data_IF_338365015163
#
_entry.id   IF_338365015163
#
_cell.length_a   1.000
_cell.length_b   1.000
_cell.length_c   1.000
_cell.angle_alpha   90.00
_cell.angle_beta   90.00
_cell.angle_gamma   90.00
#
_symmetry.space_group_name_H-M   'P 1'
#
loop_
_entity.id
_entity.type
_entity.pdbx_description
1 polymer ?
#
# COMPACT_ATOMS: atom_id res chain seq x y z
N UNK A 1 10.82 30.86 -39.11
CA UNK A 1 11.43 29.40 -39.32
C UNK A 1 12.49 29.35 -38.04
N UNK A 2 13.41 30.08 -38.01
CA UNK A 2 14.60 30.31 -36.44
C UNK A 2 13.21 29.99 -34.84
N UNK A 3 12.21 30.35 -34.90
CA UNK A 3 11.20 29.54 -33.78
C UNK A 3 10.76 28.52 -33.97
N UNK A 4 10.64 27.59 -34.75
CA UNK A 4 10.35 26.02 -35.20
C UNK A 4 11.33 25.59 -34.33
N UNK A 5 12.85 25.98 -34.81
CA UNK A 5 14.31 25.29 -34.53
C UNK A 5 14.16 25.16 -33.21
N UNK A 6 14.13 26.37 -32.78
CA UNK A 6 14.17 26.67 -31.17
C UNK A 6 13.34 25.94 -30.52
N UNK A 7 12.13 25.87 -30.45
CA UNK A 7 10.92 24.93 -29.88
C UNK A 7 11.07 23.36 -30.28
N UNK A 8 11.98 22.89 -31.02
CA UNK A 8 12.28 21.57 -31.37
C UNK A 8 13.52 21.24 -30.51
N UNK A 9 14.68 22.13 -30.06
CA UNK A 9 15.31 21.69 -29.44
C UNK A 9 15.42 22.21 -27.94
N UNK A 10 14.43 22.69 -27.49
CA UNK A 10 13.76 22.79 -26.41
C UNK A 10 12.88 21.78 -26.16
N UNK A 11 12.46 20.88 -26.67
CA UNK A 11 11.62 19.66 -26.97
C UNK A 11 12.30 18.26 -26.54
N UNK A 12 13.57 18.56 -27.29
CA UNK A 12 14.83 17.27 -27.20
C UNK A 12 15.62 17.30 -26.13
N UNK A 13 15.93 18.40 -25.21
CA UNK A 13 16.47 18.90 -24.19
C UNK A 13 15.65 19.04 -22.79
N UNK A 14 14.06 19.45 -23.06
CA UNK A 14 13.62 19.40 -21.60
C UNK A 14 13.23 17.88 -21.91
N UNK A 15 13.12 16.79 -21.16
CA UNK A 15 12.27 15.94 -21.07
C UNK A 15 10.75 16.22 -20.46
N UNK A 16 9.74 16.03 -21.78
CA UNK A 16 8.48 16.44 -20.99
C UNK A 16 8.20 15.18 -20.01
N UNK A 17 7.69 16.32 -18.61
CA UNK A 17 7.62 15.64 -17.77
C UNK A 17 6.60 14.04 -17.44
N UNK A 18 7.46 12.74 -18.14
CA UNK A 18 6.88 11.81 -17.94
C UNK A 18 5.88 11.74 -17.22
N UNK A 19 4.44 11.60 -17.42
CA UNK A 19 2.75 11.72 -16.89
C UNK A 19 3.34 12.10 -15.48
N UNK A 20 1.83 12.27 -14.83
CA UNK A 20 1.38 13.09 -13.69
C UNK A 20 1.43 11.51 -12.72
N UNK A 21 1.14 10.15 -13.23
CA UNK A 21 1.73 8.64 -12.92
C UNK A 21 2.54 8.37 -11.74
N UNK A 22 3.85 8.90 -12.55
CA UNK A 22 4.52 8.72 -11.82
C UNK A 22 4.89 9.62 -10.60
N UNK A 23 4.86 10.98 -10.40
CA UNK A 23 4.51 12.09 -9.31
C UNK A 23 3.72 11.47 -7.65
N UNK A 24 2.71 10.58 -8.91
CA UNK A 24 1.35 10.54 -7.63
C UNK A 24 1.71 8.72 -7.30
N UNK A 25 2.70 8.18 -7.87
CA UNK A 25 3.77 7.13 -7.74
C UNK A 25 4.67 7.17 -6.34
N UNK A 26 5.08 8.08 -6.51
CA UNK A 26 6.50 8.18 -5.70
C UNK A 26 5.68 9.12 -4.19
N UNK A 27 4.94 9.93 -4.66
CA UNK A 27 3.99 10.53 -3.39
C UNK A 27 3.36 9.22 -2.55
N UNK A 28 2.72 8.28 -3.91
CA UNK A 28 1.85 6.82 -2.74
C UNK A 28 3.35 6.49 -2.05
N UNK A 29 4.25 6.03 -2.68
CA UNK A 29 5.73 5.23 -1.75
C UNK A 29 6.06 5.91 -1.08
N UNK A 30 6.20 7.36 -0.70
CA UNK A 30 6.82 8.24 0.01
C UNK A 30 5.68 8.06 1.37
N UNK A 31 4.44 7.93 1.31
CA UNK A 31 3.48 9.17 2.12
C UNK A 31 2.44 8.13 2.71
N UNK A 32 2.24 7.09 1.89
CA UNK A 32 1.33 6.06 2.03
C UNK A 32 1.82 4.26 1.94
N UNK A 33 2.72 4.09 1.27
CA UNK A 33 3.20 2.71 1.20
C UNK A 33 3.95 1.96 2.63
N UNK A 34 4.31 2.98 3.23
CA UNK A 34 4.65 2.57 4.79
C UNK A 34 3.91 1.85 6.03
N UNK A 35 2.73 2.97 5.88
CA UNK A 35 1.42 2.82 6.67
C UNK A 35 0.81 1.92 6.16
N UNK A 36 0.67 1.54 4.89
CA UNK A 36 -0.13 0.67 4.15
C UNK A 36 0.66 -1.27 4.24
N UNK A 37 1.80 -0.79 4.49
CA UNK A 37 3.06 -1.95 4.81
C UNK A 37 2.73 -2.77 5.90
N UNK A 38 2.42 -1.66 7.34
CA UNK A 38 2.14 -1.58 9.07
C UNK A 38 0.76 -2.52 8.52
N UNK A 39 -0.33 -1.98 8.33
CA UNK A 39 -1.32 -2.20 8.71
C UNK A 39 -1.66 -3.53 8.04
N UNK A 40 -0.87 -4.22 6.33
CA UNK A 40 -1.40 -5.21 6.05
C UNK A 40 -0.58 -6.41 7.20
N UNK A 41 0.93 -6.23 7.46
CA UNK A 41 1.78 -6.70 8.00
C UNK A 41 0.66 -7.36 9.48
N UNK A 42 0.22 -6.24 10.05
CA UNK A 42 -0.81 -6.51 11.56
C UNK A 42 -1.75 -6.73 11.40
N UNK A 43 -2.91 -6.76 10.25
CA UNK A 43 -3.74 -7.33 9.86
C UNK A 43 -3.46 -9.18 9.78
N UNK A 44 -2.78 -9.19 9.01
CA UNK A 44 -2.21 -10.90 8.53
C UNK A 44 -1.50 -11.34 10.09
N UNK A 45 -1.11 -10.83 10.98
CA UNK A 45 -1.07 -11.20 11.80
C UNK A 45 -1.97 -11.39 12.62
N UNK A 46 -3.08 -10.65 13.37
CA UNK A 46 -4.37 -10.44 14.04
C UNK A 46 -5.26 -11.65 13.39
N UNK A 47 -5.29 -12.21 11.98
CA UNK A 47 -5.76 -12.91 11.62
C UNK A 47 -5.56 -13.76 11.82
N UNK A 48 -4.12 -14.37 11.59
CA UNK A 48 -3.23 -15.81 11.79
C UNK A 48 -3.68 -15.92 13.34
N UNK A 49 -3.63 -15.41 14.68
CA UNK A 49 -3.74 -15.42 15.70
C UNK A 49 -4.54 -15.33 16.07
N UNK A 50 -5.87 -15.69 15.25
CA UNK A 50 -7.63 -15.15 15.41
C UNK A 50 -7.86 -14.27 16.80
N UNK A 51 -6.82 -13.14 16.27
CA UNK A 51 -7.29 -11.91 17.55
C UNK A 51 -8.25 -10.73 17.31
N UNK A 52 -8.97 -10.68 15.74
CA UNK A 52 -9.81 -10.19 14.77
C UNK A 52 -10.97 -11.44 14.95
N UNK A 53 -12.57 -11.19 15.30
CA UNK A 53 -13.63 -11.45 14.65
C UNK A 53 -13.92 -11.13 13.59
N UNK A 54 -14.84 -12.08 13.22
CA UNK A 54 -15.58 -11.88 11.70
C UNK A 54 -16.47 -10.76 11.79
N UNK A 55 -16.90 -9.62 12.69
CA UNK A 55 -17.72 -8.44 12.97
C UNK A 55 -16.44 -7.80 13.15
N UNK A 56 -15.45 -7.83 13.78
CA UNK A 56 -14.36 -6.88 13.41
C UNK A 56 -13.44 -6.85 11.91
N UNK A 57 -13.79 -7.97 11.40
CA UNK A 57 -13.09 -7.74 10.56
C UNK A 57 -14.01 -7.05 9.06
N UNK A 58 -15.67 -7.40 9.25
CA UNK A 58 -16.59 -6.90 8.63
C UNK A 58 -16.46 -5.01 8.89
N UNK A 59 -16.12 -5.05 9.81
CA UNK A 59 -15.99 -3.03 10.10
C UNK A 59 -15.02 -2.73 9.27
N UNK A 60 -13.22 -3.15 9.79
CA UNK A 60 -12.38 -2.97 8.76
C UNK A 60 -12.59 -2.86 7.51
N UNK A 61 -13.59 -3.98 6.82
CA UNK A 61 -14.02 -3.94 5.58
C UNK A 61 -14.92 -2.68 4.99
N UNK A 62 -15.90 -1.61 5.73
CA UNK A 62 -16.71 -1.28 5.96
C UNK A 62 -15.81 -0.06 5.78
N UNK A 63 -15.27 0.60 7.09
CA UNK A 63 -13.79 1.60 7.11
C UNK A 63 -12.92 1.56 6.01
N UNK A 64 -12.55 0.37 5.42
CA UNK A 64 -11.74 0.69 3.76
C UNK A 64 -12.39 0.83 2.72
N UNK A 65 -13.60 0.44 2.71
CA UNK A 65 -14.64 0.80 1.63
C UNK A 65 -14.87 2.30 1.34
N UNK A 66 -15.13 3.08 2.13
CA UNK A 66 -15.37 4.32 2.64
C UNK A 66 -14.07 5.36 2.48
N UNK A 67 -12.66 4.62 2.35
CA UNK A 67 -11.54 5.23 2.27
C UNK A 67 -11.32 5.26 0.63
N UNK A 68 -11.41 4.57 0.16
CA UNK A 68 -11.47 4.40 -1.64
C UNK A 68 -12.56 5.27 -2.18
N UNK A 69 -11.80 6.64 -2.44
CA UNK A 69 -12.45 7.76 -3.27
C UNK A 69 -13.11 7.26 -4.92
N UNK A 70 -12.83 6.42 -5.44
CA UNK A 70 -12.67 6.19 -6.88
C UNK A 70 -14.09 4.90 -6.51
N UNK A 71 -15.14 4.65 -6.55
CA UNK A 71 -16.37 3.55 -6.44
C UNK A 71 -15.66 3.08 -8.11
N UNK A 72 -15.57 3.67 -9.12
CA UNK A 72 -15.57 2.87 -9.99
C UNK A 72 -14.23 1.94 -9.98
N UNK A 73 -12.81 2.10 -9.61
CA UNK A 73 -11.88 1.02 -9.68
C UNK A 73 -12.11 -0.33 -9.04
N UNK A 74 -12.99 -0.93 -8.41
CA UNK A 74 -13.24 -1.81 -8.54
C UNK A 74 -14.57 -2.37 -9.01
N UNK A 75 -15.43 -1.78 -9.49
CA UNK A 75 -16.90 -1.80 -9.89
C UNK A 75 -17.23 -3.68 -10.51
N UNK A 76 -16.25 -3.92 -11.71
CA UNK A 76 -16.39 -4.96 -12.41
C UNK A 76 -15.43 -6.21 -11.61
N UNK A 77 -15.22 -6.12 -10.71
CA UNK A 77 -14.00 -6.90 -10.09
C UNK A 77 -15.20 -7.68 -8.93
N UNK A 78 -15.26 -9.19 -9.55
CA UNK A 78 -15.79 -10.45 -8.79
C UNK A 78 -14.57 -10.65 -7.60
N UNK A 79 -15.39 -10.90 -6.29
CA UNK A 79 -14.76 -10.59 -4.96
C UNK A 79 -15.00 -12.29 -3.82
N UNK A 80 -13.60 -13.68 -4.46
CA UNK A 80 -13.60 -14.73 -4.19
C UNK A 80 -13.94 -15.24 -2.72
N UNK A 81 -13.34 -14.04 -1.59
CA UNK A 81 -13.84 -13.78 -0.11
C UNK A 81 -13.29 -11.97 0.28
N UNK A 82 -13.90 -12.12 1.66
CA UNK A 82 -13.92 -10.49 1.85
C UNK A 82 -12.19 -10.54 2.33
N UNK A 83 -11.26 -11.70 2.80
CA UNK A 83 -10.01 -11.30 2.83
C UNK A 83 -9.43 -10.94 1.33
N UNK A 84 -9.65 -11.52 0.02
CA UNK A 84 -9.52 -11.56 -1.22
C UNK A 84 -9.99 -9.62 -1.19
N UNK A 85 -11.07 -9.27 -0.79
CA UNK A 85 -11.68 -7.76 -1.22
C UNK A 85 -10.66 -6.69 -0.79
N UNK A 86 -10.65 -7.46 1.15
CA UNK A 86 -9.74 -6.02 1.58
C UNK A 86 -8.35 -6.12 1.47
N UNK A 87 -7.54 -7.24 0.98
CA UNK A 87 -6.24 -7.17 0.35
C UNK A 87 -5.87 -6.71 -0.67
N UNK A 88 -6.75 -6.71 -1.51
CA UNK A 88 -7.08 -5.91 -2.70
C UNK A 88 -7.42 -4.68 -2.27
N UNK A 89 -8.04 -4.43 -1.98
CA UNK A 89 -8.48 -2.29 -1.57
C UNK A 89 -6.96 -1.68 -0.98
N UNK A 90 -6.43 -2.49 -0.24
CA UNK A 90 -5.88 -1.86 0.78
C UNK A 90 -4.46 -1.46 -0.03
N UNK A 91 -4.51 -1.85 -0.74
CA UNK A 91 -3.11 -1.35 -1.99
C UNK A 91 -3.71 0.09 -2.77
N UNK A 92 -5.04 0.29 -2.77
CA UNK A 92 -5.61 1.12 -3.67
C UNK A 92 -4.39 2.53 -3.49
N UNK A 93 -4.34 3.00 -4.26
CA UNK A 93 -3.34 4.78 -4.27
C UNK A 93 -4.26 5.57 -4.44
N UNK A 94 -5.64 5.43 -4.34
CA UNK A 94 -7.28 6.42 -4.05
C UNK A 94 -7.42 6.30 -2.37
N UNK A 95 -6.39 5.80 -1.75
CA UNK A 95 -6.51 6.10 0.10
C UNK A 95 -5.69 6.96 0.23
N UNK A 96 -6.01 8.21 1.18
CA UNK A 96 -5.21 9.29 1.80
C UNK A 96 -4.49 8.55 2.57
N UNK A 97 -3.16 9.35 3.33
CA UNK A 97 -2.33 8.68 4.05
C UNK A 97 -3.16 8.87 5.71
N UNK A 98 -3.75 9.81 5.89
CA UNK A 98 -4.92 10.07 6.80
C UNK A 98 -5.64 8.87 7.32
N UNK A 99 -6.55 8.45 5.64
CA UNK A 99 -7.10 7.53 6.12
C UNK A 99 -7.19 6.29 6.37
N UNK A 100 -5.68 6.24 5.66
CA UNK A 100 -4.46 4.67 6.35
C UNK A 100 -4.67 4.97 7.99
N UNK A 101 -4.09 5.85 8.12
CA UNK A 101 -3.57 6.22 9.42
C UNK A 101 -4.98 5.55 10.72
N UNK A 102 -5.85 5.70 9.59
CA UNK A 102 -6.95 5.80 10.62
C UNK A 102 -7.08 3.87 10.80
N UNK A 103 -7.17 3.28 9.42
CA UNK A 103 -7.40 1.89 9.65
C UNK A 103 -6.34 1.15 10.13
N UNK A 104 -4.85 1.98 10.44
CA UNK A 104 -3.93 1.54 11.44
C UNK A 104 -4.24 1.62 12.48
N UNK A 105 -4.86 2.41 13.28
CA UNK A 105 -5.28 3.07 14.37
C UNK A 105 -6.34 1.89 14.82
N UNK A 106 -6.87 1.57 13.91
CA UNK A 106 -8.08 0.27 14.35
C UNK A 106 -7.79 -1.12 14.45
N UNK A 107 -6.80 -1.38 13.59
CA UNK A 107 -6.23 -2.70 13.59
C UNK A 107 -5.05 -2.61 14.90
N UNK A 108 -4.46 -1.85 15.31
CA UNK A 108 -3.53 -1.38 16.56
C UNK A 108 -4.57 -1.78 18.13
N UNK A 109 -5.78 -1.54 17.65
CA UNK A 109 -6.24 -1.99 18.77
C UNK A 109 -6.48 -3.56 19.57
N UNK A 110 -6.44 -4.50 18.00
CA UNK A 110 -6.15 -6.01 18.19
C UNK A 110 -5.02 -6.24 18.45
N UNK A 111 -4.30 -5.59 17.98
CA UNK A 111 -2.43 -5.74 18.09
C UNK A 111 -2.21 -5.80 18.99
N UNK A 112 -1.99 -7.43 20.58
CA UNK A 112 -1.22 -7.40 21.47
C UNK A 112 -0.37 -7.72 20.99
N UNK A 113 1.23 -7.15 21.38
CA UNK A 113 2.31 -7.08 21.22
C UNK A 113 2.57 -8.46 21.88
N UNK A 114 2.24 -9.90 21.69
CA UNK A 114 2.46 -11.33 22.12
C UNK A 114 3.95 -10.97 21.24
N UNK A 115 5.07 -11.64 22.33
CA UNK A 115 6.39 -11.24 21.69
C UNK A 115 6.55 -12.60 20.93
N UNK A 116 6.50 -11.83 19.82
CA UNK A 116 6.71 -13.33 18.38
C UNK A 116 7.99 -14.23 18.68
N UNK A 117 7.67 -15.60 19.15
CA UNK A 117 8.98 -16.23 19.03
C UNK A 117 10.45 -15.82 17.80
N UNK A 118 11.30 -15.34 18.50
CA UNK A 118 12.20 -14.42 17.88
C UNK A 118 12.42 -15.53 16.66
N UNK A 119 11.83 -14.90 15.80
CA UNK A 119 12.12 -15.53 14.50
C UNK A 119 13.53 -15.27 13.90
N UNK A 120 14.42 -16.59 14.48
CA UNK A 120 16.15 -16.48 14.34
C UNK A 120 16.17 -16.53 12.50
N UNK A 121 16.30 -16.13 12.28
CA UNK A 121 17.01 -15.33 10.44
C UNK A 121 18.14 -16.06 10.76
N UNK A 122 18.13 -17.32 10.00
CA UNK A 122 19.47 -18.34 9.69
C UNK A 122 19.83 -17.45 8.63
N UNK A 123 20.83 -16.75 9.04
CA UNK A 123 22.09 -16.00 7.60
C UNK A 123 22.25 -16.92 6.94
N UNK A 124 22.29 -17.26 5.86
CA UNK A 124 22.43 -18.36 4.76
C UNK A 124 24.00 -17.67 4.35
N UNK A 125 24.71 -18.04 4.80
CA UNK A 125 26.05 -17.47 4.35
C UNK A 125 26.54 -17.98 2.66
N UNK A 126 26.42 -17.01 2.65
CA UNK A 126 26.37 -16.82 0.68
C UNK A 126 27.14 -15.62 0.89
N UNK A 127 28.27 -14.87 0.99
CA UNK A 127 29.23 -14.08 0.18
C UNK A 127 30.64 -14.54 1.70
N UNK A 128 30.95 -15.56 0.96
CA UNK A 128 32.54 -15.38 1.31
C UNK A 128 33.19 -14.26 0.42
N UNK A 129 33.15 -13.28 0.36
CA UNK A 129 34.31 -12.65 -0.41
C UNK A 129 35.51 -13.08 -0.66
N UNK A 130 35.69 -13.65 -1.85
CA UNK A 130 37.20 -14.23 -2.34
C UNK A 130 37.82 -13.06 -1.95
N UNK A 131 38.95 -13.42 -1.19
CA UNK A 131 40.27 -12.55 -1.13
C UNK A 131 40.62 -12.08 -2.24
#
# INVERSE_FOLDING_TARGET
>A
MVQKIINLLLRKVVPKPTDSRYVEDILYNQMVYPIYSEVQHKLIYCLKNKQITRDQLITFKNMLNACVRNPYTYKDRDWKNDAHEIFTKLKSHYIKPKEMKKLLKYINQFYADIPEPIQEFKTVPYLKVIK
#
